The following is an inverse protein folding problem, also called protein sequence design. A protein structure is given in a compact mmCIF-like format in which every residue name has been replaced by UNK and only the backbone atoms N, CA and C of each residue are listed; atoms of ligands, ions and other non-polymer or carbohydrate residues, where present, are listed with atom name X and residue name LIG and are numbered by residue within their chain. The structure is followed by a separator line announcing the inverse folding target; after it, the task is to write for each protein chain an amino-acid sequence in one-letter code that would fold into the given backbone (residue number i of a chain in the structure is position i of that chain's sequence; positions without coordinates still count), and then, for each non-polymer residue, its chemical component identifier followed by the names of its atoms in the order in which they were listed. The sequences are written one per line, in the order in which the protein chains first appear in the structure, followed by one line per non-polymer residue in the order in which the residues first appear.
data_IF_742893879187
#
_entry.id   IF_742893879187
#
_cell.length_a   1.000
_cell.length_b   1.000
_cell.length_c   1.000
_cell.angle_alpha   90.00
_cell.angle_beta   90.00
_cell.angle_gamma   90.00
#
_symmetry.space_group_name_H-M   'P 1'
#
loop_
_entity.id
_entity.type
_entity.pdbx_description
1 polymer ?
#
# COMPACT_ATOMS: atom_id res chain seq x y z
N UNK A 1 -20.35 8.71 68.82
CA UNK A 1 -20.19 7.53 67.98
C UNK A 1 -20.71 7.82 66.92
N UNK A 2 -20.06 8.09 65.80
CA UNK A 2 -20.00 7.51 63.79
C UNK A 2 -21.07 6.87 63.59
N UNK A 3 -21.56 8.48 62.60
CA UNK A 3 -22.11 7.99 60.85
C UNK A 3 -21.70 6.83 60.46
N UNK A 4 -22.64 6.18 59.82
CA UNK A 4 -22.74 5.89 58.56
C UNK A 4 -23.81 5.15 57.82
N UNK A 5 -24.37 6.38 57.01
CA UNK A 5 -25.58 6.15 56.15
C UNK A 5 -25.26 5.63 54.89
N UNK A 6 -25.22 4.40 54.52
CA UNK A 6 -25.02 3.91 53.46
C UNK A 6 -25.87 5.10 52.16
N UNK A 7 -25.50 5.48 50.98
CA UNK A 7 -25.83 5.77 50.08
C UNK A 7 -26.13 4.92 48.73
N UNK A 8 -27.11 3.92 48.20
CA UNK A 8 -27.63 3.43 47.40
C UNK A 8 -27.11 4.61 45.95
N UNK A 9 -25.88 4.32 45.20
CA UNK A 9 -26.16 4.94 43.70
C UNK A 9 -26.16 3.44 43.14
N UNK A 10 -27.44 3.59 42.06
CA UNK A 10 -27.70 2.50 40.97
C UNK A 10 -26.60 2.98 39.93
N UNK A 11 -25.63 2.17 39.33
CA UNK A 11 -24.62 1.59 38.59
C UNK A 11 -26.08 1.46 36.93
N UNK A 12 -26.23 2.50 36.36
CA UNK A 12 -27.15 2.24 35.01
C UNK A 12 -25.70 1.51 34.14
N UNK A 13 -25.93 0.27 33.51
CA UNK A 13 -25.23 0.10 32.13
C UNK A 13 -25.96 0.60 31.13
N UNK A 14 -24.92 1.70 30.73
CA UNK A 14 -25.53 1.75 29.06
C UNK A 14 -25.15 0.82 28.45
N UNK A 15 -26.14 0.28 27.64
CA UNK A 15 -25.55 -0.42 26.35
C UNK A 15 -25.01 0.00 25.46
N UNK A 16 -23.56 -0.10 25.06
CA UNK A 16 -22.83 0.09 23.89
C UNK A 16 -23.58 -0.56 22.42
N UNK A 17 -24.36 0.00 21.60
CA UNK A 17 -25.58 -0.29 20.78
C UNK A 17 -24.22 -0.36 19.41
N UNK A 18 -23.79 -1.50 19.17
CA UNK A 18 -23.07 -1.32 17.99
C UNK A 18 -23.62 -0.63 16.99
N UNK A 19 -23.52 0.53 16.45
CA UNK A 19 -23.54 1.08 14.91
C UNK A 19 -23.59 0.63 13.84
N UNK A 20 -24.55 -0.38 13.34
CA UNK A 20 -24.01 -0.57 12.06
C UNK A 20 -24.44 0.57 11.16
N UNK A 21 -22.73 1.03 10.46
CA UNK A 21 -22.53 1.43 9.02
C UNK A 21 -23.52 1.71 8.24
N UNK A 22 -25.01 1.83 8.07
CA UNK A 22 -25.32 1.88 6.79
C UNK A 22 -23.91 3.05 5.14
N UNK A 23 -24.46 2.49 4.64
CA UNK A 23 -23.44 3.23 3.29
C UNK A 23 -23.93 4.51 3.15
N UNK A 24 -23.96 5.85 3.96
CA UNK A 24 -24.58 6.45 3.73
C UNK A 24 -23.42 7.48 2.09
N UNK A 25 -24.51 7.99 1.65
CA UNK A 25 -23.84 8.58 0.53
C UNK A 25 -22.50 8.32 -0.56
N UNK A 26 -22.51 7.48 -1.03
CA UNK A 26 -21.47 7.37 -2.18
C UNK A 26 -21.98 8.04 -3.41
N UNK A 27 -21.27 8.80 -4.13
CA UNK A 27 -21.95 9.39 -5.00
C UNK A 27 -22.17 8.31 -6.15
N UNK A 28 -23.04 8.94 -6.88
CA UNK A 28 -24.05 7.90 -7.73
C UNK A 28 -23.06 7.56 -8.92
N UNK A 29 -23.46 6.24 -9.32
CA UNK A 29 -22.65 5.61 -9.92
C UNK A 29 -22.76 5.91 -11.36
N UNK A 30 -21.88 6.76 -11.74
CA UNK A 30 -21.46 6.86 -12.98
C UNK A 30 -20.56 5.73 -13.56
N UNK A 31 -21.42 4.59 -13.98
CA UNK A 31 -20.77 3.54 -14.77
C UNK A 31 -19.22 3.92 -15.18
N UNK A 32 -18.18 3.19 -14.83
CA UNK A 32 -16.98 3.98 -15.28
C UNK A 32 -16.75 2.86 -16.66
N UNK A 33 -16.89 4.32 -17.37
CA UNK A 33 -16.85 3.52 -18.85
C UNK A 33 -15.18 3.69 -19.08
N UNK A 34 -15.16 2.60 -19.85
CA UNK A 34 -13.41 1.76 -20.20
C UNK A 34 -12.49 3.27 -20.44
N UNK A 35 -11.47 3.10 -19.96
CA UNK A 35 -10.94 4.82 -20.45
C UNK A 35 -10.77 4.37 -22.34
N UNK A 36 -10.77 5.45 -22.98
CA UNK A 36 -10.47 5.14 -24.20
C UNK A 36 -8.96 4.83 -24.55
N UNK A 37 -8.63 3.89 -25.65
CA UNK A 37 -7.06 3.53 -26.03
C UNK A 37 -6.44 5.13 -26.45
N UNK A 38 -5.56 5.08 -25.30
CA UNK A 38 -4.45 6.63 -25.34
C UNK A 38 -3.12 5.44 -26.12
N UNK A 39 -2.83 6.75 -26.79
CA UNK A 39 -0.92 6.14 -27.66
C UNK A 39 -0.06 5.80 -26.01
N UNK A 40 0.02 3.97 -26.49
CA UNK A 40 1.09 3.91 -25.54
C UNK A 40 2.58 4.54 -24.95
N UNK A 41 2.52 5.67 -24.28
CA UNK A 41 3.70 6.28 -23.50
C UNK A 41 3.97 5.29 -22.79
N UNK A 42 5.22 4.15 -23.55
CA UNK A 42 5.43 3.20 -22.84
C UNK A 42 5.70 3.65 -21.21
N UNK A 43 5.30 2.90 -20.53
CA UNK A 43 5.60 2.45 -18.91
C UNK A 43 6.59 1.91 -19.23
N UNK A 44 7.57 2.28 -18.02
CA UNK A 44 9.15 2.28 -17.69
C UNK A 44 9.41 2.91 -16.66
N UNK A 45 10.45 2.24 -16.18
CA UNK A 45 11.26 2.93 -15.08
C UNK A 45 11.58 4.46 -15.19
N UNK A 46 12.17 4.69 -16.51
CA UNK A 46 12.80 6.08 -16.48
C UNK A 46 11.68 6.53 -16.78
N UNK A 47 10.54 6.45 -17.52
CA UNK A 47 9.39 7.32 -17.20
C UNK A 47 8.68 7.68 -15.86
N UNK A 48 8.72 6.51 -14.81
CA UNK A 48 7.91 6.44 -13.59
C UNK A 48 9.01 7.11 -12.59
N UNK A 49 10.31 7.55 -13.13
CA UNK A 49 11.02 8.47 -12.74
C UNK A 49 11.73 9.95 -12.85
N UNK A 50 10.96 9.99 -14.21
CA UNK A 50 10.82 11.74 -14.89
C UNK A 50 10.37 12.28 -13.48
N UNK A 51 11.03 13.98 -13.73
CA UNK A 51 10.03 14.64 -12.76
C UNK A 51 9.12 15.11 -13.16
N UNK A 52 8.28 14.82 -14.01
CA UNK A 52 6.79 15.10 -14.29
C UNK A 52 5.88 14.17 -13.92
N UNK A 53 6.53 12.55 -13.72
CA UNK A 53 5.29 11.86 -13.00
C UNK A 53 5.98 11.82 -11.40
N UNK A 54 6.99 12.19 -10.90
CA UNK A 54 7.58 12.50 -9.74
C UNK A 54 6.58 13.57 -9.16
N UNK A 55 6.56 14.71 -9.65
CA UNK A 55 5.92 15.50 -9.16
C UNK A 55 4.18 15.79 -9.09
N UNK A 56 3.77 15.24 -10.23
CA UNK A 56 2.34 14.81 -10.29
C UNK A 56 1.82 13.73 -8.94
N UNK A 57 1.96 13.28 -9.07
CA UNK A 57 2.53 12.22 -7.65
C UNK A 57 2.85 12.52 -6.46
N UNK A 58 4.11 13.27 -6.07
CA UNK A 58 4.13 13.69 -4.69
C UNK A 58 2.84 15.27 -4.73
N UNK A 59 2.94 15.95 -5.62
CA UNK A 59 1.34 16.62 -5.89
C UNK A 59 0.01 16.07 -5.07
N UNK A 60 -0.26 15.28 -5.94
CA UNK A 60 -1.44 14.16 -5.14
C UNK A 60 -1.34 13.90 -3.83
N UNK A 61 -0.84 13.41 -3.58
CA UNK A 61 -0.63 13.23 -2.13
C UNK A 61 -0.26 14.50 -1.28
N UNK A 62 0.18 15.43 -1.39
CA UNK A 62 0.32 16.63 -0.76
C UNK A 62 -1.35 17.12 -0.75
N UNK A 63 -2.35 16.83 -2.06
CA UNK A 63 -3.42 17.06 -1.96
C UNK A 63 -4.11 16.27 -0.84
N UNK A 64 -4.37 14.49 -0.56
CA UNK A 64 -5.07 13.87 0.09
C UNK A 64 -4.36 13.81 1.76
N UNK A 65 -2.79 14.25 1.58
CA UNK A 65 -2.31 14.33 3.16
C UNK A 65 -3.02 15.80 3.46
N UNK A 66 -2.90 17.02 3.05
CA UNK A 66 -3.29 18.20 3.73
C UNK A 66 -4.88 18.09 4.02
N UNK A 67 -5.82 17.46 3.02
CA UNK A 67 -7.23 17.25 3.19
C UNK A 67 -8.08 16.61 3.64
N UNK A 68 -6.92 15.47 4.34
CA UNK A 68 -7.36 13.78 4.66
C UNK A 68 -7.66 14.03 6.00
N UNK A 69 -7.01 12.76 6.23
CA UNK A 69 -7.26 12.07 8.13
C UNK A 69 -6.16 11.16 8.11
N UNK A 70 -5.43 10.98 9.39
CA UNK A 70 -4.83 9.80 9.75
C UNK A 70 -5.85 8.31 9.41
N UNK A 71 -6.41 8.26 9.31
CA UNK A 71 -7.59 7.35 8.69
C UNK A 71 -7.00 6.92 7.37
N UNK A 72 -7.57 8.32 6.97
CA UNK A 72 -7.02 7.89 5.36
C UNK A 72 -5.45 7.42 4.92
N UNK A 73 -4.53 8.34 5.67
CA UNK A 73 -3.29 7.97 5.88
C UNK A 73 -2.87 6.41 5.61
N UNK A 74 -3.21 5.45 6.98
CA UNK A 74 -2.98 4.23 7.15
C UNK A 74 -4.17 3.55 5.80
N UNK A 75 -4.70 3.72 5.01
CA UNK A 75 -5.17 3.01 3.94
C UNK A 75 -4.29 2.44 3.29
N UNK A 76 -3.77 1.36 2.73
CA UNK A 76 -2.97 0.56 1.96
C UNK A 76 -3.52 -0.19 1.05
N UNK A 77 -3.51 -0.33 -0.28
CA UNK A 77 -4.09 -1.66 -1.13
C UNK A 77 -3.55 -2.82 -0.44
N UNK A 78 -3.86 -4.06 -0.86
CA UNK A 78 -3.48 -5.03 -0.96
C UNK A 78 -2.35 -5.44 -2.28
N UNK A 79 -1.10 -6.32 -2.10
CA UNK A 79 -0.03 -6.27 -2.70
C UNK A 79 1.28 -5.25 -2.85
N UNK A 80 0.89 -4.30 -1.95
CA UNK A 80 2.09 -2.79 -2.09
C UNK A 80 2.97 -3.45 -0.96
N UNK A 81 3.16 -4.08 -0.74
CA UNK A 81 4.39 -4.92 -0.14
C UNK A 81 4.97 -5.77 -0.51
N UNK A 82 6.88 -6.72 -0.64
CA UNK A 82 7.25 -7.57 -1.34
C UNK A 82 6.66 -7.10 -2.83
N UNK A 83 7.04 -5.93 -3.74
CA UNK A 83 6.66 -5.69 -5.19
C UNK A 83 8.31 -5.62 -5.55
N UNK A 84 7.91 -7.39 -6.05
CA UNK A 84 9.18 -7.42 -6.67
C UNK A 84 8.95 -8.61 -7.98
N UNK A 85 7.90 -9.17 -7.80
CA UNK A 85 7.56 -9.96 -9.07
C UNK A 85 6.62 -9.80 -10.09
N UNK A 86 6.68 -8.12 -10.83
CA UNK A 86 6.61 -7.90 -11.92
C UNK A 86 5.14 -7.74 -12.30
N UNK A 87 4.15 -7.60 -11.13
CA UNK A 87 2.31 -7.65 -11.37
C UNK A 87 2.16 -5.69 -11.72
N UNK A 88 2.59 -5.03 -10.98
CA UNK A 88 2.81 -3.74 -11.11
C UNK A 88 3.05 -3.48 -12.56
N UNK A 89 4.16 -3.77 -12.96
CA UNK A 89 4.58 -3.65 -14.40
C UNK A 89 3.12 -4.04 -15.42
N UNK A 90 2.90 -5.38 -15.19
CA UNK A 90 1.78 -6.23 -16.12
C UNK A 90 0.40 -5.41 -15.84
N UNK A 91 -0.43 -4.71 -15.13
CA UNK A 91 -1.21 -4.05 -14.66
C UNK A 91 -0.90 -2.55 -15.41
N UNK A 92 0.20 -2.45 -15.65
CA UNK A 92 0.05 -1.03 -16.31
C UNK A 92 0.32 -1.26 -17.63
N UNK A 93 1.34 -1.94 -18.09
CA UNK A 93 1.27 -2.05 -20.05
C UNK A 93 0.15 -2.89 -20.40
N UNK A 94 -0.97 -3.24 -19.75
CA UNK A 94 -2.17 -4.44 -20.44
C UNK A 94 -3.00 -3.63 -21.24
N UNK A 95 -2.63 -4.29 -22.77
CA UNK A 95 -3.35 -3.48 -24.06
C UNK A 95 -4.26 -3.24 -24.00
N UNK A 96 -4.99 -4.76 -22.97
CA UNK A 96 -6.88 -4.87 -23.00
C UNK A 96 -7.44 -3.74 -21.95
N UNK A 97 -6.42 -2.95 -21.14
CA UNK A 97 -6.36 -1.51 -20.58
C UNK A 97 -7.81 -2.15 -19.15
N UNK A 98 -7.61 -3.07 -18.93
CA UNK A 98 -7.79 -4.40 -17.59
C UNK A 98 -7.05 -3.69 -16.44
N UNK A 99 -6.19 -3.43 -16.82
CA UNK A 99 -5.12 -3.34 -16.02
C UNK A 99 -5.41 -2.43 -14.42
N UNK A 100 -6.02 -1.73 -14.23
CA UNK A 100 -6.33 -0.81 -13.51
C UNK A 100 -8.60 -1.43 -13.34
N UNK A 101 -8.97 -2.16 -13.70
CA UNK A 101 -9.78 -2.87 -13.14
C UNK A 101 -10.08 -3.76 -12.06
N UNK A 102 -10.98 -3.63 -11.06
CA UNK A 102 -11.06 -4.56 -9.72
C UNK A 102 -11.23 -6.16 -10.09
N UNK A 103 -11.20 -6.11 -11.50
CA UNK A 103 -10.79 -7.94 -11.74
C UNK A 103 -9.92 -8.46 -11.97
N UNK A 104 -8.79 -7.56 -12.52
CA UNK A 104 -7.84 -8.00 -13.24
C UNK A 104 -6.57 -9.09 -12.60
N UNK A 105 -6.42 -8.62 -11.14
CA UNK A 105 -6.00 -9.35 -9.66
C UNK A 105 -6.71 -10.84 -10.06
N UNK A 106 -8.10 -10.96 -9.96
CA UNK A 106 -8.84 -12.00 -9.28
C UNK A 106 -8.51 -13.39 -11.02
N UNK A 107 -8.81 -12.59 -12.21
CA UNK A 107 -8.71 -13.37 -13.49
C UNK A 107 -7.28 -14.05 -13.47
N UNK A 108 -6.06 -12.97 -12.92
CA UNK A 108 -4.71 -13.98 -13.54
C UNK A 108 -4.60 -14.99 -11.64
N UNK A 109 -5.17 -14.66 -10.65
CA UNK A 109 -4.96 -15.88 -9.63
C UNK A 109 -5.71 -16.80 -10.00
N UNK A 110 -6.98 -16.90 -10.33
CA UNK A 110 -7.71 -17.97 -10.69
C UNK A 110 -7.26 -18.95 -11.41
N UNK A 111 -7.11 -18.13 -12.69
CA UNK A 111 -5.95 -19.54 -13.60
C UNK A 111 -5.23 -20.25 -12.96
N UNK A 112 -3.86 -19.18 -12.47
CA UNK A 112 -2.66 -20.04 -12.01
C UNK A 112 -3.45 -20.77 -10.82
N UNK A 113 -4.42 -20.41 -9.48
CA UNK A 113 -5.11 -21.57 -8.52
C UNK A 113 -5.74 -22.80 -9.37
N UNK A 114 -6.48 -22.78 -10.34
CA UNK A 114 -7.15 -23.50 -11.64
C UNK A 114 -5.85 -24.71 -12.11
N UNK A 115 -4.51 -24.10 -12.29
CA UNK A 115 -3.69 -25.05 -13.34
C UNK A 115 -2.81 -25.65 -12.41
N UNK A 116 -2.73 -25.01 -10.93
CA UNK A 116 -1.79 -25.86 -9.90
C UNK A 116 -2.21 -26.83 -9.60
N UNK A 117 -1.38 -28.03 -9.00
CA UNK A 117 -1.46 -29.19 -9.08
C UNK A 117 -1.97 -29.10 -7.07
N UNK A 118 -2.23 -29.96 -6.09
CA UNK A 118 -2.52 -30.06 -4.82
C UNK A 118 -1.69 -29.79 -4.36
N UNK A 119 -0.07 -30.17 -4.54
CA UNK A 119 0.86 -30.20 -3.70
C UNK A 119 1.63 -28.44 -3.55
N UNK A 120 1.39 -27.70 -5.13
CA UNK A 120 1.97 -26.24 -5.54
C UNK A 120 0.69 -25.48 -4.50
N UNK A 121 -0.19 -25.84 -4.90
CA UNK A 121 -1.60 -25.08 -3.84
C UNK A 121 -1.02 -25.16 -2.41
N UNK A 122 -0.94 -25.96 -1.74
CA UNK A 122 -0.36 -26.57 -0.69
C UNK A 122 0.29 -25.41 -0.26
N UNK A 123 1.61 -25.13 -0.93
CA UNK A 123 2.74 -24.32 -0.71
C UNK A 123 2.33 -22.85 -0.69
N UNK A 124 1.07 -22.26 -1.49
CA UNK A 124 1.22 -21.41 -1.49
C UNK A 124 -0.23 -20.81 -0.70
N UNK A 125 -0.21 -21.60 0.27
CA UNK A 125 -1.43 -21.85 1.15
C UNK A 125 -1.00 -21.67 2.67
N UNK A 126 0.29 -22.52 2.58
CA UNK A 126 1.22 -22.54 3.90
C UNK A 126 1.79 -21.20 3.77
N UNK A 127 2.07 -20.63 2.74
CA UNK A 127 3.14 -19.31 2.81
C UNK A 127 1.72 -18.19 3.53
N UNK A 128 1.06 -18.56 2.96
CA UNK A 128 -0.30 -17.39 2.77
C UNK A 128 -0.68 -17.50 4.62
N UNK A 129 -0.97 -18.50 5.38
CA UNK A 129 -0.59 -18.66 6.65
C UNK A 129 0.03 -18.06 7.36
N UNK A 130 1.32 -18.40 6.70
CA UNK A 130 2.76 -17.63 7.83
C UNK A 130 2.91 -16.07 7.06
N UNK A 131 2.41 -15.54 6.36
CA UNK A 131 2.70 -13.92 5.72
C UNK A 131 1.89 -13.08 6.05
N UNK A 132 0.47 -13.36 6.42
CA UNK A 132 -1.27 -13.26 6.92
C UNK A 132 -0.62 -12.16 8.16
N UNK A 133 -0.22 -12.55 9.22
CA UNK A 133 0.36 -11.88 10.29
C UNK A 133 1.59 -10.86 10.05
N UNK A 134 2.26 -11.50 9.16
CA UNK A 134 3.12 -10.34 8.54
C UNK A 134 2.98 -9.22 8.45
N UNK A 135 1.94 -9.12 7.45
CA UNK A 135 1.07 -7.87 6.73
C UNK A 135 0.08 -7.01 8.03
N UNK A 136 -0.19 -7.74 9.29
CA UNK A 136 -0.81 -7.07 9.91
C UNK A 136 0.30 -6.15 10.86
N UNK A 137 1.55 -7.15 10.92
CA UNK A 137 2.15 -5.81 11.97
C UNK A 137 3.08 -5.19 10.93
N UNK A 138 3.20 -4.91 9.62
CA UNK A 138 3.36 -3.97 8.58
C UNK A 138 2.66 -3.12 8.90
N UNK A 139 1.29 -3.18 8.22
CA UNK A 139 0.32 -2.24 8.90
C UNK A 139 0.29 -1.45 10.08
N UNK A 140 0.70 -2.30 11.15
CA UNK A 140 0.19 -1.81 12.66
C UNK A 140 1.63 -0.51 12.95
N UNK A 141 2.60 -1.26 12.43
CA UNK A 141 4.18 -0.55 12.45
C UNK A 141 4.65 0.92 11.57
N UNK A 142 3.15 1.18 10.55
CA UNK A 142 3.23 2.42 9.70
C UNK A 142 2.74 3.08 10.46
N UNK A 143 1.94 2.97 12.39
CA UNK A 143 1.32 3.95 12.69
C UNK A 143 2.20 5.05 13.27
N UNK A 144 3.28 4.80 13.60
CA UNK A 144 3.75 5.65 14.63
C UNK A 144 4.54 6.63 13.40
N UNK A 145 4.99 6.36 12.29
CA UNK A 145 5.22 7.27 11.02
C UNK A 145 4.33 8.32 10.46
N UNK A 146 2.86 7.74 10.60
CA UNK A 146 1.97 8.44 10.03
C UNK A 146 1.48 9.19 11.15
N UNK A 147 1.65 9.10 12.15
CA UNK A 147 1.13 9.85 13.69
C UNK A 147 2.16 10.96 13.36
N UNK A 148 3.57 10.41 13.43
CA UNK A 148 4.53 11.85 13.43
C UNK A 148 4.47 12.75 12.20
N UNK A 149 4.35 12.50 11.22
CA UNK A 149 4.01 13.10 10.00
C UNK A 149 2.30 13.87 9.89
N UNK A 150 1.55 13.51 10.56
CA UNK A 150 0.11 14.34 10.70
C UNK A 150 0.65 15.04 12.22
N UNK A 151 1.32 15.02 13.33
CA UNK A 151 1.46 15.45 13.97
C UNK A 151 2.68 17.08 13.88
N UNK A 152 3.57 16.77 12.66
CA UNK A 152 4.18 17.83 12.38
C UNK A 152 3.64 18.62 11.13
N UNK A 153 2.11 18.16 10.32
CA UNK A 153 1.53 18.75 9.49
C UNK A 153 0.59 19.61 10.42
N UNK A 154 0.23 19.25 11.62
CA UNK A 154 -0.75 20.14 12.51
C UNK A 154 0.21 21.01 13.12
N UNK A 155 1.42 20.89 13.23
CA UNK A 155 2.25 21.63 14.47
C UNK A 155 1.88 21.31 15.74
N UNK A 156 1.77 19.94 16.11
CA UNK A 156 1.76 19.24 17.44
C UNK A 156 2.98 18.68 17.52
N UNK A 157 3.88 19.45 17.42
CA UNK A 157 5.64 18.92 17.97
C UNK A 157 5.83 18.01 19.06
N UNK A 158 6.51 17.57 20.01
CA UNK A 158 7.25 17.59 21.26
C UNK A 158 7.51 18.70 21.07
N UNK A 159 7.66 19.11 22.89
CA UNK A 159 8.39 20.04 23.61
C UNK A 159 9.78 19.93 23.09
N UNK A 160 10.18 20.98 22.42
CA UNK A 160 11.84 21.64 21.96
C UNK A 160 11.73 20.52 20.62
N UNK A 161 11.38 20.32 19.92
CA UNK A 161 10.87 20.07 18.41
C UNK A 161 10.95 21.12 17.78
N UNK A 162 11.49 21.07 16.41
CA UNK A 162 11.60 22.11 15.63
C UNK A 162 10.98 21.68 14.08
N UNK A 163 10.71 20.12 14.12
CA UNK A 163 10.34 19.50 12.65
C UNK A 163 10.55 17.78 12.94
N UNK A 164 10.50 16.63 11.73
CA UNK A 164 10.83 15.54 11.94
C UNK A 164 12.21 16.04 11.85
N UNK A 165 13.04 14.56 12.27
CA UNK A 165 14.11 14.17 12.03
C UNK A 165 14.25 13.38 10.79
N UNK A 166 15.36 13.69 10.00
CA UNK A 166 15.11 13.28 8.93
C UNK A 166 15.64 11.93 8.89
N UNK A 167 16.96 11.77 10.14
CA UNK A 167 18.00 10.67 10.17
C UNK A 167 16.72 9.40 10.86
N UNK A 168 16.05 9.96 11.84
CA UNK A 168 15.35 8.87 12.85
C UNK A 168 14.02 8.46 11.55
N UNK A 169 13.66 9.17 10.93
CA UNK A 169 12.30 8.77 10.14
C UNK A 169 13.04 7.96 9.15
N UNK A 170 14.59 7.55 8.77
CA UNK A 170 15.02 7.56 7.65
C UNK A 170 15.48 5.72 8.40
N UNK A 171 15.94 5.85 9.52
CA UNK A 171 16.15 4.42 10.79
C UNK A 171 15.21 3.71 10.95
N UNK A 172 13.90 4.76 11.27
CA UNK A 172 12.55 4.15 11.69
C UNK A 172 12.07 3.05 10.16
N UNK A 173 12.17 3.50 9.09
CA UNK A 173 11.58 3.24 7.71
C UNK A 173 12.37 2.35 7.11
N UNK A 174 13.90 2.15 7.55
CA UNK A 174 14.57 0.99 6.87
C UNK A 174 14.29 -0.31 8.12
N UNK A 175 14.16 -0.06 9.58
CA UNK A 175 13.55 -1.48 10.63
C UNK A 175 11.95 -1.55 10.15
N UNK A 176 11.48 -1.10 9.52
CA UNK A 176 9.58 -1.78 9.13
C UNK A 176 9.82 -2.42 8.19
N UNK A 177 11.02 -2.33 6.84
CA UNK A 177 11.34 -2.82 5.96
C UNK A 177 11.98 -3.91 6.06
N UNK A 178 12.43 -4.21 7.39
CA UNK A 178 12.60 -6.07 7.78
C UNK A 178 11.76 -6.89 7.51
N UNK A 179 10.29 -6.50 7.48
CA UNK A 179 9.00 -7.66 7.22
C UNK A 179 8.88 -7.50 5.73
N UNK A 180 9.23 -6.26 4.98
CA UNK A 180 9.34 -6.56 3.83
C UNK A 180 10.30 -7.72 2.78
N UNK A 181 11.51 -7.75 3.51
CA UNK A 181 12.54 -8.38 3.40
C UNK A 181 12.31 -9.98 3.59
N UNK A 182 11.47 -10.33 4.79
CA UNK A 182 10.82 -11.88 5.09
C UNK A 182 9.99 -11.89 4.46
N UNK A 183 8.95 -11.24 3.53
CA UNK A 183 7.73 -11.32 3.00
C UNK A 183 8.53 -12.00 1.53
N UNK A 184 9.28 -11.01 1.08
CA UNK A 184 9.89 -11.09 -0.26
C UNK A 184 10.82 -12.29 -0.16
N UNK A 185 11.29 -12.16 0.56
CA UNK A 185 12.47 -13.47 0.47
C UNK A 185 11.86 -15.18 0.63
N UNK A 186 10.56 -15.54 1.38
CA UNK A 186 10.18 -16.20 1.30
C UNK A 186 9.13 -16.52 0.43
N UNK A 187 8.73 -15.16 -0.30
CA UNK A 187 7.65 -15.58 -1.44
C UNK A 187 9.12 -16.03 -2.43
N UNK A 188 9.18 -15.77 -2.95
CA UNK A 188 10.45 -15.84 -4.29
C UNK A 188 10.80 -17.30 -3.73
N UNK A 189 11.24 -17.57 -2.79
CA UNK A 189 11.72 -19.26 -2.44
C UNK A 189 10.95 -20.21 -2.86
N UNK A 190 9.14 -19.89 -2.46
CA UNK A 190 8.12 -20.85 -2.60
C UNK A 190 7.54 -20.71 -3.81
N UNK A 191 7.74 -19.46 -4.44
CA UNK A 191 7.42 -19.59 -5.85
C UNK A 191 8.00 -20.19 -6.62
N UNK A 192 9.06 -19.99 -6.68
CA UNK A 192 10.34 -20.16 -7.35
C UNK A 192 10.62 -22.02 -7.21
N UNK A 193 10.20 -22.31 -5.98
CA UNK A 193 10.28 -23.82 -5.94
C UNK A 193 9.08 -24.31 -7.01
N UNK A 194 7.79 -23.79 -6.77
CA UNK A 194 6.46 -23.88 -7.55
C UNK A 194 6.84 -24.31 -8.81
N UNK A 195 7.48 -22.69 -9.90
CA UNK A 195 7.82 -22.72 -11.24
C UNK A 195 8.73 -23.79 -11.44
N UNK A 196 10.02 -24.23 -10.56
CA UNK A 196 10.55 -25.30 -11.64
C UNK A 196 10.05 -26.56 -11.09
N UNK A 197 8.84 -26.35 -10.86
CA UNK A 197 8.02 -28.29 -10.56
C UNK A 197 6.84 -28.00 -11.78
N UNK A 198 6.76 -26.50 -12.68
CA UNK A 198 5.81 -26.93 -13.55
C UNK A 198 5.52 -27.62 -14.76
N UNK A 199 4.64 -28.72 -14.78
CA UNK A 199 4.64 -29.38 -15.70
C UNK A 199 4.24 -28.77 -17.05
N UNK A 200 4.91 -29.75 -18.30
CA UNK A 200 4.44 -29.24 -19.16
C UNK A 200 2.81 -29.05 -20.00
N UNK A 201 2.21 -29.16 -19.26
CA UNK A 201 0.85 -29.10 -19.14
C UNK A 201 0.27 -27.98 -18.26
N UNK A 202 1.32 -27.40 -17.33
CA UNK A 202 1.03 -26.11 -16.29
C UNK A 202 1.63 -24.63 -17.95
N UNK A 203 2.71 -25.50 -18.00
CA UNK A 203 3.45 -24.78 -18.96
C UNK A 203 2.62 -24.07 -20.26
N UNK A 204 2.09 -25.22 -21.09
CA UNK A 204 1.23 -24.98 -22.08
C UNK A 204 0.11 -24.12 -21.97
N UNK A 205 -0.80 -24.49 -20.69
CA UNK A 205 -1.82 -23.42 -20.62
C UNK A 205 -1.32 -22.13 -19.92
N UNK A 206 -0.39 -22.09 -19.00
CA UNK A 206 0.25 -20.06 -18.82
C UNK A 206 0.49 -19.74 -20.40
N UNK A 207 0.94 -20.82 -21.03
CA UNK A 207 1.94 -20.13 -21.91
C UNK A 207 0.60 -19.49 -22.97
N UNK A 208 -0.91 -19.57 -22.83
CA UNK A 208 -1.84 -18.98 -23.27
C UNK A 208 -1.97 -17.59 -23.67
N UNK A 209 -1.40 -17.69 -21.67
CA UNK A 209 -2.27 -16.06 -21.10
C UNK A 209 -0.66 -15.69 -21.38
N UNK A 210 -0.99 -14.21 -22.37
CA UNK A 210 -0.02 -12.89 -22.69
C UNK A 210 0.05 -12.11 -21.71
N UNK A 211 1.43 -11.88 -21.37
CA UNK A 211 1.87 -11.41 -20.10
C UNK A 211 0.94 -9.71 -20.34
N UNK A 212 0.56 -9.01 -21.27
CA UNK A 212 0.05 -7.90 -21.22
C UNK A 212 -1.23 -7.47 -22.14
N UNK A 213 -1.94 -8.67 -22.09
CA UNK A 213 -3.25 -8.68 -22.51
C UNK A 213 -4.22 -9.73 -21.50
N UNK A 214 -5.39 -9.43 -20.77
CA UNK A 214 -5.51 -9.66 -19.91
C UNK A 214 -6.91 -10.30 -20.87
N UNK A 215 -7.30 -10.11 -21.89
CA UNK A 215 -8.31 -10.71 -23.06
C UNK A 215 -7.92 -12.03 -23.52
N UNK A 216 -6.45 -12.04 -23.33
CA UNK A 216 -6.06 -13.96 -23.69
C UNK A 216 -6.44 -14.84 -22.86
N UNK A 217 -6.60 -14.42 -21.19
CA UNK A 217 -6.45 -15.34 -20.16
C UNK A 217 -8.14 -16.07 -20.23
N UNK A 218 -8.05 -17.02 -19.88
CA UNK A 218 -9.15 -18.18 -19.48
C UNK A 218 -10.04 -16.82 -18.48
N UNK A 219 -10.97 -17.24 -18.96
CA UNK A 219 -12.37 -17.03 -17.73
C UNK A 219 -12.65 -18.04 -16.71
N UNK A 220 -11.80 -18.02 -15.56
CA UNK A 220 -12.08 -18.62 -14.87
C UNK A 220 -12.54 -18.72 -13.30
N UNK A 221 -13.62 -19.00 -12.88
CA UNK A 221 -14.17 -18.27 -11.59
C UNK A 221 -13.69 -18.52 -10.42
N UNK A 222 -13.31 -17.83 -9.70
CA UNK A 222 -13.35 -17.77 -8.43
C UNK A 222 -13.44 -19.43 -7.44
N UNK A 223 -12.50 -19.74 -6.54
CA UNK A 223 -12.46 -20.92 -5.92
C UNK A 223 -13.13 -20.48 -4.66
N UNK A 224 -14.72 -20.65 -4.63
CA UNK A 224 -15.58 -20.67 -3.40
C UNK A 224 -15.11 -21.61 -2.25
N UNK A 225 -14.68 -22.64 -2.56
CA UNK A 225 -14.47 -23.84 -1.55
C UNK A 225 -13.16 -23.32 -0.81
N UNK A 226 -12.25 -22.47 -1.79
CA UNK A 226 -10.87 -22.06 -1.12
C UNK A 226 -10.68 -20.90 -0.34
N UNK A 227 -11.70 -20.41 -0.85
CA UNK A 227 -11.83 -19.04 0.12
C UNK A 227 -12.87 -18.88 1.32
N UNK A 228 -13.99 -19.79 1.15
CA UNK A 228 -14.65 -20.60 2.40
C UNK A 228 -13.64 -21.30 3.58
N UNK A 229 -12.46 -21.93 3.04
CA UNK A 229 -11.73 -22.60 4.10
C UNK A 229 -10.62 -21.74 4.80
N UNK A 230 -10.43 -20.41 4.06
CA UNK A 230 -8.86 -19.13 4.39
C UNK A 230 -9.68 -18.05 5.30
N UNK A 231 -9.06 -17.63 6.05
CA UNK A 231 -9.33 -16.44 6.48
C UNK A 231 -9.25 -15.07 5.38
N UNK A 232 -10.02 -13.86 5.96
CA UNK A 232 -9.69 -13.19 4.39
C UNK A 232 -8.61 -12.93 4.25
N UNK A 233 -7.54 -12.42 5.16
CA UNK A 233 -5.82 -12.14 5.20
C UNK A 233 -5.45 -13.10 4.67
N UNK A 234 -5.30 -14.29 5.01
CA UNK A 234 -5.16 -15.62 4.23
C UNK A 234 -5.54 -15.72 2.94
N UNK A 235 -6.64 -15.41 2.83
CA UNK A 235 -7.03 -15.53 0.78
C UNK A 235 -6.74 -14.15 0.22
N UNK A 236 -6.56 -12.72 0.56
CA UNK A 236 -6.09 -11.87 0.00
C UNK A 236 -4.73 -12.58 -0.03
N UNK A 237 -4.25 -13.06 0.81
CA UNK A 237 -2.04 -13.34 0.38
C UNK A 237 -2.15 -14.40 -0.83
N UNK A 238 -3.33 -15.22 -0.47
CA UNK A 238 -2.85 -16.43 -1.98
C UNK A 238 -3.27 -15.82 -2.90
N UNK A 239 -4.23 -14.75 -3.14
CA UNK A 239 -4.64 -14.19 -4.44
C UNK A 239 -3.47 -13.43 -5.19
N UNK A 240 -3.20 -12.59 -4.16
CA UNK A 240 -1.76 -11.80 -4.07
C UNK A 240 -0.01 -13.10 -4.84
N UNK A 241 -0.13 -13.49 -4.49
CA UNK A 241 0.92 -14.72 -4.33
C UNK A 241 0.66 -15.36 -5.97
N UNK A 242 -0.79 -15.96 -6.23
CA UNK A 242 -0.90 -16.70 -7.62
C UNK A 242 -1.02 -15.45 -8.95
N UNK A 243 -1.23 -14.39 -8.37
CA UNK A 243 -1.37 -13.38 -9.39
C UNK A 243 0.34 -12.87 -9.66
N UNK A 244 1.30 -12.80 -8.36
CA UNK A 244 2.54 -12.71 -8.47
C UNK A 244 3.24 -13.42 -9.31
N UNK A 245 3.03 -14.90 -8.72
CA UNK A 245 3.41 -16.01 -9.42
C UNK A 245 3.26 -15.92 -10.89
N UNK A 246 2.83 -15.58 -11.22
CA UNK A 246 2.17 -15.68 -12.95
C UNK A 246 3.05 -14.23 -13.62
N UNK A 247 3.17 -13.63 -13.06
CA UNK A 247 4.08 -11.93 -13.52
C UNK A 247 4.84 -12.07 -13.40
N UNK A 248 5.59 -12.75 -12.43
CA UNK A 248 7.02 -13.16 -12.30
C UNK A 248 7.78 -14.68 -13.12
N UNK A 249 6.69 -15.19 -13.28
CA UNK A 249 7.11 -16.32 -14.25
C UNK A 249 6.95 -16.02 -15.83
N UNK A 250 5.93 -15.00 -16.37
CA UNK A 250 5.95 -14.70 -17.57
C UNK A 250 7.00 -12.83 -17.67
N UNK A 251 7.13 -12.64 -16.78
CA UNK A 251 7.81 -10.97 -16.64
C UNK A 251 8.95 -11.50 -16.75
N UNK A 252 9.81 -10.40 -16.85
CA UNK A 252 11.22 -9.69 -17.19
C UNK A 252 11.69 -9.26 -15.79
N UNK A 253 12.85 -9.23 -15.77
CA UNK A 253 14.00 -7.82 -14.84
C UNK A 253 12.94 -6.76 -14.89
N UNK A 254 13.19 -6.29 -15.95
CA UNK A 254 12.63 -4.73 -16.08
C UNK A 254 11.27 -4.94 -15.50
N UNK A 255 10.19 -5.85 -15.84
CA UNK A 255 8.96 -5.71 -15.22
C UNK A 255 9.24 -6.24 -13.34
N UNK A 256 10.03 -6.90 -12.74
CA UNK A 256 10.29 -6.83 -11.44
C UNK A 256 11.05 -5.41 -10.71
N UNK A 257 12.14 -4.81 -11.55
CA UNK A 257 12.40 -3.42 -10.53
C UNK A 257 11.20 -2.57 -11.01
N UNK A 258 10.72 -2.10 -12.39
CA UNK A 258 9.85 -1.31 -12.53
C UNK A 258 8.44 -1.27 -11.01
N UNK A 259 8.42 0.11 -10.99
CA UNK A 259 7.64 0.53 -9.85
C UNK A 259 6.30 1.72 -10.37
N UNK A 260 5.41 2.10 -10.08
CA UNK A 260 4.66 3.00 -10.42
C UNK A 260 4.89 4.07 -9.72
N UNK A 261 5.02 5.90 -9.97
CA UNK A 261 5.69 6.76 -9.34
C UNK A 261 5.01 6.79 -7.39
N UNK A 262 4.37 6.50 -7.50
CA UNK A 262 3.10 6.22 -6.18
C UNK A 262 3.92 5.25 -5.32
N UNK A 263 4.64 4.62 -4.97
CA UNK A 263 5.47 3.48 -4.62
C UNK A 263 5.96 3.87 -3.63
N UNK A 264 6.68 4.99 -3.58
CA UNK A 264 7.44 5.62 -2.34
C UNK A 264 6.36 6.85 -1.35
N UNK A 265 6.30 6.79 -0.28
CA UNK A 265 5.76 7.84 0.43
C UNK A 265 4.43 7.47 0.76
N UNK A 266 4.24 6.39 0.53
CA UNK A 266 2.45 5.62 0.99
C UNK A 266 1.93 6.34 2.07
N UNK A 267 2.25 6.86 3.07
CA UNK A 267 1.84 7.51 4.36
C UNK A 267 0.49 8.83 4.18
N UNK A 268 0.47 8.95 2.73
CA UNK A 268 -0.21 10.41 2.44
C UNK A 268 -1.58 10.59 2.47
N UNK A 269 -2.29 9.16 2.03
CA UNK A 269 -3.68 9.13 2.09
C UNK A 269 -4.00 9.03 0.37
N UNK A 270 -2.83 9.08 -0.48
CA UNK A 270 -3.18 9.17 -1.87
C UNK A 270 -3.72 7.61 -2.20
N UNK A 271 -3.37 6.17 -1.59
CA UNK A 271 -4.39 5.70 -2.42
C UNK A 271 -5.40 5.27 -1.74
N UNK A 272 -5.65 5.96 -0.40
CA UNK A 272 -7.07 6.17 0.20
C UNK A 272 -7.87 7.00 -1.06
N UNK A 273 -7.55 8.31 -1.90
CA UNK A 273 -8.80 9.23 -2.23
C UNK A 273 -8.68 8.46 -3.53
N UNK A 274 -7.72 7.61 -4.01
CA UNK A 274 -7.60 6.79 -5.47
C UNK A 274 -8.35 5.54 -5.60
N UNK A 275 -8.32 4.97 -4.63
CA UNK A 275 -8.67 3.27 -5.01
C UNK A 275 -10.12 3.33 -3.57
N UNK A 276 -10.45 4.31 -2.55
CA UNK A 276 -11.63 4.03 -1.83
C UNK A 276 -13.06 4.12 -2.99
N UNK A 277 -12.90 4.55 -4.03
CA UNK A 277 -14.00 4.20 -4.50
C UNK A 277 -14.18 3.30 -5.66
N UNK A 278 -13.11 2.41 -5.49
CA UNK A 278 -13.04 0.94 -6.20
C UNK A 278 -13.44 -0.12 -5.08
N UNK A 279 -13.57 0.26 -3.96
CA UNK A 279 -13.46 -0.52 -2.74
C UNK A 279 -15.26 -1.30 -2.86
N UNK A 280 -15.20 -2.35 -2.67
CA UNK A 280 -16.71 -3.58 -2.64
C UNK A 280 -17.28 -2.77 -4.63
N UNK A 281 -16.59 -2.25 -5.20
CA UNK A 281 -17.34 -1.94 -6.42
C UNK A 281 -16.43 -2.96 -7.90
N UNK A 282 -17.34 -4.45 -8.07
CA UNK A 282 -16.74 -5.00 -9.24
C UNK A 282 -16.78 -4.40 -10.85
N UNK A 283 -15.94 -4.62 -11.24
CA UNK A 283 -15.96 -3.95 -12.42
C UNK A 283 -15.30 -2.36 -12.53
N UNK A 284 -15.45 -1.58 -11.54
CA UNK A 284 -15.02 -0.34 -11.48
C UNK A 284 -13.49 -0.31 -12.24
N UNK A 285 -12.93 0.41 -12.72
CA UNK A 285 -12.23 1.34 -13.31
C UNK A 285 -11.66 2.49 -12.68
N UNK A 286 -10.65 2.04 -12.06
CA UNK A 286 -9.40 3.67 -11.78
C UNK A 286 -8.99 4.56 -13.03
N UNK A 287 -9.09 5.70 -12.86
CA UNK A 287 -9.06 6.44 -13.89
C UNK A 287 -7.46 6.98 -13.44
N UNK A 288 -7.05 6.58 -14.80
CA UNK A 288 -5.24 6.68 -15.14
C UNK A 288 -4.63 8.46 -15.55
N UNK A 289 -6.24 9.02 -15.03
CA UNK A 289 -5.37 10.19 -15.02
C UNK A 289 -5.64 11.14 -13.67
N UNK A 290 -6.65 10.88 -13.01
CA UNK A 290 -6.81 11.31 -11.81
C UNK A 290 -5.55 11.59 -10.78
N UNK A 291 -4.67 11.10 -10.93
CA UNK A 291 -3.44 11.32 -9.74
C UNK A 291 -2.71 12.66 -10.67
N UNK A 292 -2.77 12.01 -11.75
CA UNK A 292 -2.15 13.45 -12.99
C UNK A 292 -3.06 14.69 -12.54
N UNK A 293 -4.28 14.77 -13.09
CA UNK A 293 -4.72 15.85 -13.22
C UNK A 293 -5.23 16.84 -11.56
N UNK A 294 -5.37 15.89 -10.95
CA UNK A 294 -5.41 16.40 -9.38
C UNK A 294 -4.38 17.36 -8.70
N UNK A 295 -3.10 16.37 -8.91
CA UNK A 295 -1.84 17.58 -8.91
C UNK A 295 -1.32 18.48 -9.49
N UNK A 296 -1.75 18.44 -10.27
CA UNK A 296 -1.75 19.68 -11.49
C UNK A 296 -2.49 20.65 -10.88
N UNK A 297 -3.51 20.44 -10.33
CA UNK A 297 -4.59 21.46 -10.64
C UNK A 297 -4.30 22.03 -8.48
N UNK A 298 -3.63 20.45 -7.56
CA UNK A 298 -3.28 20.98 -6.20
C UNK A 298 -2.21 22.36 -6.82
N UNK A 299 -0.71 21.97 -7.37
CA UNK A 299 -0.29 22.89 -7.51
C UNK A 299 -0.52 24.24 -7.69
N UNK A 300 -1.47 24.74 -8.92
CA UNK A 300 -2.38 25.25 -9.36
C UNK A 300 -2.73 26.62 -8.13
N UNK A 301 -3.52 25.80 -7.02
CA UNK A 301 -4.28 26.33 -5.99
C UNK A 301 -2.96 26.94 -4.80
N UNK A 302 -2.04 26.53 -4.93
CA UNK A 302 -0.72 26.97 -4.41
C UNK A 302 -0.15 28.42 -4.98
N UNK A 303 0.27 29.51 -3.96
CA UNK A 303 1.17 30.40 -4.76
C UNK A 303 2.53 30.49 -5.00
N UNK A 304 3.24 31.38 -5.27
CA UNK A 304 4.82 31.00 -5.66
C UNK A 304 5.69 30.36 -5.01
N UNK A 305 5.55 31.04 -3.27
CA UNK A 305 6.42 30.39 -2.16
C UNK A 305 5.80 28.60 -1.71
N UNK A 306 4.58 28.26 -1.55
CA UNK A 306 4.18 27.37 -1.60
C UNK A 306 4.71 26.26 -2.45
N UNK A 307 3.98 26.75 -3.79
CA UNK A 307 4.31 25.81 -5.22
C UNK A 307 6.20 25.61 -5.01
N UNK A 308 7.01 26.66 -4.98
CA UNK A 308 8.38 26.24 -4.84
C UNK A 308 8.57 25.29 -3.95
N UNK A 309 7.64 25.04 -2.30
CA UNK A 309 8.38 23.76 -1.39
C UNK A 309 7.97 22.43 -1.92
N UNK A 310 6.52 22.58 -3.15
CA UNK A 310 6.92 21.15 -3.36
C UNK A 310 7.46 20.56 -4.79
N UNK A 311 7.76 21.51 -5.64
CA UNK A 311 8.14 21.54 -7.02
C UNK A 311 9.79 20.98 -6.82
N UNK A 312 10.40 21.94 -5.27
CA UNK A 312 11.55 21.32 -5.46
C UNK A 312 12.26 19.81 -4.77
N UNK A 313 11.09 19.42 -4.21
CA UNK A 313 11.53 17.99 -3.88
C UNK A 313 11.78 16.80 -4.40
N UNK A 314 11.57 17.54 -5.75
CA UNK A 314 12.08 16.42 -7.50
C UNK A 314 13.34 16.52 -7.41
N UNK A 315 14.49 17.40 -7.30
CA UNK A 315 15.38 17.60 -7.27
C UNK A 315 16.41 16.96 -6.09
N UNK A 316 15.86 17.85 -5.03
CA UNK A 316 16.17 17.33 -3.11
C UNK A 316 16.44 15.74 -3.62
N UNK A 317 15.54 14.63 -3.82
CA UNK A 317 14.86 13.48 -3.85
C UNK A 317 15.58 12.64 -5.26
N UNK A 318 16.00 13.09 -6.16
CA UNK A 318 16.88 12.86 -7.33
C UNK A 318 17.42 11.24 -7.14
N UNK A 319 18.71 12.03 -6.29
CA UNK A 319 19.85 10.74 -6.06
C UNK A 319 19.26 9.64 -5.16
N UNK A 320 18.20 9.33 -4.25
CA UNK A 320 17.89 8.61 -3.54
C UNK A 320 16.81 8.12 -4.27
N UNK A 321 15.94 8.65 -5.73
CA UNK A 321 15.40 7.81 -6.50
C UNK A 321 15.84 6.61 -7.04
N UNK A 322 17.13 7.42 -7.49
CA UNK A 322 18.10 6.15 -8.65
C UNK A 322 19.08 5.21 -8.23
N UNK A 323 18.90 5.84 -6.63
CA UNK A 323 19.43 4.83 -6.11
C UNK A 323 18.32 3.88 -5.31
N UNK A 324 17.17 3.70 -5.07
CA UNK A 324 16.32 3.14 -4.84
C UNK A 324 15.96 2.13 -5.90
N UNK A 325 16.09 2.76 -6.90
CA UNK A 325 16.15 1.66 -8.32
C UNK A 325 17.10 1.08 -8.87
N UNK A 326 18.31 1.44 -8.26
CA UNK A 326 19.17 0.60 -8.64
C UNK A 326 19.08 -1.00 -7.61
N UNK A 327 19.02 -0.05 -6.18
CA UNK A 327 18.71 -1.54 -5.21
C UNK A 327 18.13 -2.11 -5.30
N UNK A 328 16.33 -1.81 -6.33
CA UNK A 328 15.72 -2.54 -6.86
C UNK A 328 15.84 -3.95 -7.56
N UNK A 329 16.94 -3.34 -8.59
CA UNK A 329 17.60 -4.05 -9.29
C UNK A 329 18.56 -5.43 -9.00
N UNK A 330 19.15 -5.24 -7.42
CA UNK A 330 19.91 -5.90 -7.14
C UNK A 330 19.15 -6.69 -6.18
N UNK A 331 17.84 -6.04 -5.93
CA UNK A 331 17.46 -7.47 -5.42
C UNK A 331 16.65 -8.05 -5.83
N UNK A 332 15.85 -7.92 -7.07
CA UNK A 332 15.22 -8.63 -8.05
C UNK A 332 16.09 -9.43 -8.96
N UNK A 333 17.28 -9.19 -9.21
CA UNK A 333 18.28 -9.90 -9.39
C UNK A 333 18.50 -11.71 -8.55
N UNK A 334 18.65 -10.68 -7.23
CA UNK A 334 19.20 -12.17 -6.57
C UNK A 334 17.84 -12.78 -6.14
N UNK A 335 16.36 -12.03 -5.90
CA UNK A 335 15.54 -13.13 -5.80
C UNK A 335 15.07 -14.25 -6.93
N UNK A 336 15.27 -13.51 -8.48
CA UNK A 336 14.71 -14.30 -9.63
C UNK A 336 15.63 -15.65 -9.41
N UNK A 337 16.39 -15.20 -8.86
CA UNK A 337 17.61 -17.14 -8.78
C UNK A 337 16.74 -18.01 -8.29
N UNK A 338 16.15 -17.66 -7.23
CA UNK A 338 15.06 -18.85 -7.16
C UNK A 338 14.32 -20.22 -8.10
N UNK A 339 13.71 -18.93 -9.30
CA UNK A 339 13.02 -19.90 -9.84
C UNK A 339 14.43 -20.16 -11.16
N UNK A 340 15.23 -20.60 -11.08
CA UNK A 340 16.24 -20.84 -11.38
C UNK A 340 16.80 -22.65 -10.92
N UNK A 341 16.28 -22.28 -9.99
CA UNK A 341 16.97 -23.32 -8.35
C UNK A 341 18.30 -22.75 -7.75
N UNK A 342 18.36 -21.89 -7.85
CA UNK A 342 19.52 -20.92 -7.00
C UNK A 342 18.97 -20.86 -5.39
N UNK A 343 20.44 -21.27 -4.64
CA UNK A 343 19.94 -20.46 -3.35
C UNK A 343 19.73 -19.05 -3.36
N UNK A 344 19.25 -18.06 -3.07
CA UNK A 344 18.56 -16.66 -2.52
C UNK A 344 19.91 -16.67 -1.59
N UNK A 345 20.33 -15.63 -1.24
CA UNK A 345 21.17 -15.26 -0.38
C UNK A 345 20.41 -14.25 0.77
N UNK A 346 19.68 -14.99 1.76
CA UNK A 346 18.71 -14.17 2.61
C UNK A 346 19.66 -12.57 2.93
N UNK A 347 20.86 -13.25 3.42
CA UNK A 347 21.12 -11.67 4.32
C UNK A 347 21.50 -10.43 3.17
N UNK A 348 22.21 -10.82 1.84
CA UNK A 348 21.86 -9.91 1.14
C UNK A 348 20.37 -9.30 0.78
N UNK A 349 19.51 -10.11 0.08
CA UNK A 349 18.20 -9.55 0.33
C UNK A 349 17.93 -8.70 1.25
N UNK A 350 17.97 -9.28 2.78
CA UNK A 350 17.76 -8.34 3.66
C UNK A 350 18.43 -6.92 3.59
N UNK A 351 20.00 -6.92 3.66
CA UNK A 351 20.55 -5.63 3.46
C UNK A 351 20.18 -5.08 2.26
N UNK A 352 19.97 -5.41 1.61
CA UNK A 352 19.38 -4.81 0.18
C UNK A 352 17.64 -4.06 0.52
N UNK A 353 16.83 -4.26 1.07
CA UNK A 353 15.67 -4.09 1.56
C UNK A 353 15.74 -2.82 2.55
N UNK A 354 16.68 -3.39 3.82
CA UNK A 354 17.14 -2.49 4.68
C UNK A 354 16.90 -1.01 4.09
N UNK A 355 18.29 -0.54 3.25
CA UNK A 355 18.48 0.24 2.47
C UNK A 355 17.41 0.31 1.27
N UNK A 356 16.87 -0.13 1.07
CA UNK A 356 15.69 0.48 0.24
C UNK A 356 14.28 1.17 1.30
N UNK A 357 14.34 0.36 2.16
CA UNK A 357 13.37 1.06 3.28
C UNK A 357 14.07 2.83 3.86
N UNK A 358 14.93 2.70 4.02
CA UNK A 358 15.99 3.72 4.34
C UNK A 358 15.73 4.80 3.29
N UNK A 359 15.62 4.93 1.91
CA UNK A 359 15.45 5.73 1.33
C UNK A 359 14.29 5.95 1.08
N UNK A 360 13.31 4.63 1.03
CA UNK A 360 12.12 5.13 1.45
C UNK A 360 11.79 6.43 2.13
N UNK A 361 12.35 6.01 3.52
CA UNK A 361 11.81 6.96 4.71
C UNK A 361 12.56 8.48 4.71
N UNK A 362 14.03 8.61 4.17
CA UNK A 362 14.23 10.15 3.29
C UNK A 362 13.32 10.80 2.46
N UNK A 363 12.76 9.82 1.63
CA UNK A 363 12.05 10.66 0.44
C UNK A 363 10.59 11.00 1.27
N UNK A 364 9.87 10.11 2.19
CA UNK A 364 8.68 10.54 3.11
C UNK A 364 9.26 11.88 4.32
N UNK A 365 10.05 11.52 4.45
CA UNK A 365 10.20 12.42 5.37
C UNK A 365 10.55 13.61 5.15
N UNK A 366 11.05 13.82 4.02
CA UNK A 366 11.11 15.70 3.13
C UNK A 366 9.85 15.88 2.22
N UNK A 367 9.04 14.86 2.17
CA UNK A 367 7.47 14.88 1.62
C UNK A 367 6.40 15.21 3.01
N UNK A 368 6.71 15.08 3.62
CA UNK A 368 5.45 15.51 4.98
C UNK A 368 6.59 16.42 5.57
N UNK A 369 7.72 17.08 5.68
CA UNK A 369 8.08 18.51 5.88
C UNK A 369 7.72 19.34 5.08
N UNK A 370 7.79 18.98 3.83
CA UNK A 370 7.95 20.16 2.81
C UNK A 370 5.68 20.15 3.02
N UNK A 371 5.23 19.21 2.54
CA UNK A 371 3.42 19.50 2.78
C UNK A 371 3.21 20.02 4.22
N UNK A 372 3.37 19.68 5.31
CA UNK A 372 3.56 20.53 7.16
C UNK A 372 3.78 22.39 6.46
N UNK A 373 5.22 22.31 5.69
CA UNK A 373 5.15 24.02 5.63
C UNK A 373 4.14 24.26 4.46
N UNK A 374 3.87 24.48 3.43
CA UNK A 374 2.97 24.63 2.77
C UNK A 374 1.88 24.81 3.56
N UNK A 375 1.12 23.53 4.48
CA UNK A 375 -0.23 23.19 5.11
C UNK A 375 -0.01 24.76 6.34
N UNK A 376 1.04 25.22 6.66
CA UNK A 376 0.93 25.93 7.48
C UNK A 376 0.51 27.52 7.15
N UNK A 377 0.87 27.77 5.83
CA UNK A 377 0.73 29.14 4.96
C UNK A 377 -0.70 29.35 4.55
N UNK A 378 -1.21 28.04 4.02
CA UNK A 378 -2.53 27.87 3.27
C UNK A 378 -3.36 28.84 3.84
N UNK A 379 -3.92 29.79 3.04
CA UNK A 379 -5.39 30.73 3.22
C UNK A 379 -6.76 29.94 3.32
N UNK A 380 -7.50 30.76 3.95
CA UNK A 380 -8.66 29.78 3.82
C UNK A 380 -9.44 30.08 2.01
N UNK A 381 -8.98 30.85 1.44
CA UNK A 381 -9.81 30.35 -0.08
C UNK A 381 -9.15 29.21 -0.42
N UNK A 382 -7.92 28.99 -0.05
CA UNK A 382 -7.05 27.61 -0.92
C UNK A 382 -7.60 26.60 -0.34
N UNK A 383 -7.55 26.86 0.97
CA UNK A 383 -8.46 25.69 1.92
C UNK A 383 -9.54 24.78 1.25
N UNK A 384 -10.46 25.75 1.15
CA UNK A 384 -11.88 25.64 0.92
C UNK A 384 -11.87 24.79 -0.71
N UNK A 385 -10.79 25.67 -1.73
CA UNK A 385 -10.52 25.28 -2.77
C UNK A 385 -10.07 23.64 -2.98
N UNK A 386 -8.86 23.08 -1.93
CA UNK A 386 -8.15 22.39 -1.95
C UNK A 386 -9.19 21.11 -1.39
N UNK A 387 -10.41 21.48 -0.49
CA UNK A 387 -11.13 20.39 -0.01
C UNK A 387 -11.96 20.26 -1.64
N UNK A 388 -12.76 20.83 -2.20
CA UNK A 388 -13.50 21.01 -3.20
C UNK A 388 -13.37 19.90 -3.98
N UNK A 389 -11.37 20.04 -4.84
CA UNK A 389 -10.12 19.30 -5.42
C UNK A 389 -10.31 18.00 -4.81
N UNK A 390 -10.36 17.89 -4.25
CA UNK A 390 -10.06 16.36 -3.02
C UNK A 390 -11.38 15.52 -3.49
N UNK A 391 -12.64 16.06 -3.58
CA UNK A 391 -13.51 15.61 -4.37
C UNK A 391 -14.37 14.08 -3.59
N UNK A 392 -14.04 13.81 -2.61
CA UNK A 392 -14.19 12.87 -1.78
C UNK A 392 -14.64 13.45 0.06
N UNK A 393 -16.10 13.15 -0.05
CA UNK A 393 -16.77 13.29 1.22
C UNK A 393 -16.79 13.03 2.20
N UNK A 394 -16.05 11.26 1.87
CA UNK A 394 -15.77 9.76 3.27
C UNK A 394 -14.47 10.59 3.93
N UNK A 395 -14.72 11.05 5.10
CA UNK A 395 -13.12 10.78 5.96
C UNK A 395 -13.70 9.44 6.68
N UNK A 396 -12.47 8.30 7.14
CA UNK A 396 -12.76 7.85 7.77
C UNK A 396 -12.32 7.99 9.43
N UNK A 397 -13.26 7.15 9.64
CA UNK A 397 -13.48 7.04 11.48
C UNK A 397 -12.50 5.90 11.98
N UNK A 398 -11.23 6.29 12.73
CA UNK A 398 -10.43 4.70 13.12
C UNK A 398 -9.05 5.14 11.89
N UNK A 399 -8.46 3.58 11.70
CA UNK A 399 -7.64 3.66 10.88
C UNK A 399 -8.06 2.37 10.02
N UNK A 400 -6.95 1.71 9.27
CA UNK A 400 -7.18 0.96 8.49
C UNK A 400 -6.00 -0.18 8.42
N UNK A 401 -6.75 -1.22 8.20
CA UNK A 401 -5.56 -2.51 8.31
C UNK A 401 -5.32 -3.38 6.75
N UNK A 402 -4.32 -2.72 6.24
CA UNK A 402 -4.77 -2.28 4.81
C UNK A 402 -5.72 -1.89 3.96
N UNK A 403 -6.74 -2.19 3.66
CA UNK A 403 -7.67 -1.96 3.22
C UNK A 403 -9.08 -2.28 3.69
N UNK A 404 -9.21 -2.78 5.29
CA UNK A 404 -9.88 -3.22 6.05
C UNK A 404 -10.33 -2.41 7.17
N UNK A 405 -11.18 -1.17 7.24
CA UNK A 405 -11.35 -0.52 8.44
C UNK A 405 -11.36 -1.26 10.06
N UNK A 406 -10.68 0.08 11.00
CA UNK A 406 -10.32 -0.96 12.29
C UNK A 406 -10.70 0.44 13.24
N UNK A 407 -11.04 0.00 14.41
CA UNK A 407 -11.01 1.00 15.35
C UNK A 407 -9.21 1.22 15.45
N UNK A 408 -9.09 2.44 15.69
CA UNK A 408 -7.74 3.26 16.03
C UNK A 408 -6.93 2.33 17.50
N UNK A 409 -6.43 1.67 17.01
CA UNK A 409 -5.55 0.87 17.95
C UNK A 409 -4.37 1.93 18.92
N UNK A 410 -3.79 1.62 20.48
CA UNK A 410 -2.70 2.80 21.19
C UNK A 410 -1.74 2.62 20.13
N UNK A 411 -0.80 3.46 19.81
CA UNK A 411 -0.12 3.73 18.50
C UNK A 411 1.12 3.88 19.84
N UNK A 412 2.24 3.47 19.34
CA UNK A 412 3.72 3.56 20.34
C UNK A 412 4.03 4.76 20.06
N UNK A 413 4.46 5.15 21.16
CA UNK A 413 5.16 6.91 20.99
C UNK A 413 6.13 7.18 20.14
N UNK A 414 6.00 8.20 19.53
CA UNK A 414 6.74 8.59 18.12
C UNK A 414 7.58 9.92 17.89
N UNK A 415 7.83 10.32 19.24
CA UNK A 415 8.11 11.26 19.78
C UNK A 415 10.16 11.50 18.94
N UNK A 416 10.62 9.99 19.46
CA UNK A 416 12.09 9.92 18.40
C UNK A 416 12.03 10.01 17.01
N UNK A 417 10.75 10.26 16.54
CA UNK A 417 10.45 11.01 15.10
C UNK A 417 11.17 12.42 14.64
N UNK A 418 11.24 13.07 16.08
CA UNK A 418 11.52 14.04 16.29
C UNK A 418 12.81 14.60 17.12
N UNK A 419 13.79 13.56 17.25
CA UNK A 419 15.30 13.87 17.70
C UNK A 419 14.94 13.71 18.99
N UNK A 420 13.92 13.73 19.54
CA UNK A 420 13.43 14.40 21.46
C UNK A 420 13.75 12.74 22.51
N UNK A 421 14.50 11.58 21.51
CA UNK A 421 14.83 10.36 22.32
C UNK A 421 14.98 9.73 21.45
N UNK A 422 16.16 8.57 21.76
CA UNK A 422 16.71 7.67 20.67
C UNK A 422 15.92 7.01 20.36
N UNK A 423 16.14 6.23 19.32
CA UNK A 423 15.35 5.13 18.07
C UNK A 423 15.22 4.29 19.15
N UNK A 424 13.93 3.47 19.32
CA UNK A 424 13.65 2.25 20.21
C UNK A 424 14.01 1.02 19.64
N UNK A 425 14.93 0.33 20.49
CA UNK A 425 15.61 -1.06 20.07
C UNK A 425 14.27 -1.89 18.70
N UNK A 426 12.95 -1.66 19.61
CA UNK A 426 12.02 -2.30 18.92
C UNK A 426 11.14 -1.39 17.24
N UNK A 427 12.16 -0.38 17.12
CA UNK A 427 11.11 0.17 16.02
C UNK A 427 11.22 -0.25 15.21
N UNK A 428 9.63 0.01 14.37
CA UNK A 428 9.62 -0.66 13.23
C UNK A 428 8.95 -2.06 13.37
N UNK A 429 9.55 -2.94 14.48
CA UNK A 429 9.01 -4.28 14.92
C UNK A 429 8.03 -4.16 16.10
N UNK A 430 6.93 -3.16 16.72
CA UNK A 430 5.96 -3.42 17.54
C UNK A 430 5.49 -4.84 17.50
N UNK A 431 4.82 -5.16 18.49
CA UNK A 431 3.81 -6.37 18.53
C UNK A 431 2.51 -5.51 17.96
N UNK A 432 1.43 -5.74 16.83
CA UNK A 432 0.24 -5.32 17.25
C UNK A 432 -0.37 -5.79 18.17
N UNK A 433 -1.29 -4.81 18.65
CA UNK A 433 -2.40 -5.14 19.93
C UNK A 433 -3.55 -6.33 19.48
N UNK A 434 -4.02 -6.85 19.99
CA UNK A 434 -5.06 -8.04 19.90
C UNK A 434 -6.31 -7.58 19.11
N UNK A 435 -6.65 -6.42 19.78
CA UNK A 435 -7.82 -5.63 18.88
C UNK A 435 -7.66 -5.29 17.35
N UNK A 436 -6.40 -5.13 17.31
CA UNK A 436 -5.92 -4.80 15.68
C UNK A 436 -6.06 -5.54 14.35
N UNK A 437 -5.87 -6.83 15.45
CA UNK A 437 -5.45 -8.42 14.75
C UNK A 437 -6.82 -9.13 14.60
N UNK A 438 -7.78 -8.81 14.92
CA UNK A 438 -8.48 -9.82 15.03
C UNK A 438 -9.62 -8.94 13.74
N UNK A 439 -10.01 -10.21 13.09
CA UNK A 439 -10.58 -9.92 11.92
C UNK A 439 -12.33 -10.13 12.44
N UNK A 440 -12.97 -8.83 11.98
CA UNK A 440 -14.45 -9.40 12.06
C UNK A 440 -14.82 -10.41 11.63
N UNK A 441 -16.07 -11.02 12.33
CA UNK A 441 -16.30 -11.89 11.83
C UNK A 441 -17.35 -12.03 10.29
N UNK A 442 -16.96 -12.43 9.59
CA UNK A 442 -17.63 -12.49 8.11
C UNK A 442 -19.17 -12.30 8.44
N UNK A 443 -19.81 -11.44 8.04
CA UNK A 443 -21.65 -11.88 8.31
C UNK A 443 -21.51 -13.31 7.52
N UNK A 444 -22.47 -14.50 7.90
CA UNK A 444 -22.74 -15.54 7.52
C UNK A 444 -23.57 -14.79 6.20
N UNK A 445 -23.07 -15.02 4.76
CA UNK A 445 -23.37 -14.73 3.49
C UNK A 445 -24.51 -15.76 3.47
N UNK A 446 -25.84 -15.35 3.50
CA UNK A 446 -27.40 -16.28 3.39
C UNK A 446 -27.08 -16.48 2.19
N UNK A 447 -27.81 -17.54 2.00
CA UNK A 447 -27.26 -18.78 0.78
C UNK A 447 -28.13 -18.41 -0.78
#
# INVERSE_FOLDING_TARGET
MILVTAVLTAVSTSAIAAASYKQANRPSSNAAVKPAAKDNKGYSLEQAMSDNAQLSTIAFNGLAFITGSSGADSFMPPGKVADFFGFQYMRDVDTAQYGHNTTFLTRVASNVLFILNSEQRAKLIALAKVQAPLYDSFAYNRLPLMDAFRRNLEGKLPSGATGLDQEAVAAYTASLYTTDAELSYHRAVVTGEIIQSFTEKQKAYLGKMDFNNYLTWPDVPENEELKRGLKNSEYVALMTYASELFSWYKGSLDADVYFCPERHGTYFGGFYLKDYPAMDNPGYFISTNLTGDSGQQFLQILNGEQRALITGIVELQHGWLQEAAQTRLEIATELRGAMQGKKVDKERVFALIHSYGELDGRMSGLYASRFAAVNRTLTAEQRAALVKLRNLAVVPNGVYRFATPVATPPIPNSDFLFGQSELLQQAGQFTPPASFTLEAKQPERQR
#
